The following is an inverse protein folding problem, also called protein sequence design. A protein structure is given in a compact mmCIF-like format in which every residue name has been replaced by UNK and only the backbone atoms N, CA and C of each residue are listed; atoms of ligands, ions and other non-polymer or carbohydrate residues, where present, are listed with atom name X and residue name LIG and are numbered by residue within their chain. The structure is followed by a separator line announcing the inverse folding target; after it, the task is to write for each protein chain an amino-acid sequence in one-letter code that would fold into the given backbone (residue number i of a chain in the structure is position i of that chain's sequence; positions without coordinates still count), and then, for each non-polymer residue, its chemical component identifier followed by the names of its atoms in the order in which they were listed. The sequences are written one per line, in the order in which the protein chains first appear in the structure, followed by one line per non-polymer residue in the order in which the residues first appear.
data_IF_065916764994
#
_entry.id   IF_065916764994
#
_cell.length_a   1.000
_cell.length_b   1.000
_cell.length_c   1.000
_cell.angle_alpha   90.00
_cell.angle_beta   90.00
_cell.angle_gamma   90.00
#
_symmetry.space_group_name_H-M   'P 1'
#
loop_
_entity.id
_entity.type
_entity.pdbx_description
1 polymer ?
#
# COMPACT_ATOMS: atom_id res chain seq x y z
N UNK A 1 -13.95 18.30 3.21
CA UNK A 1 -12.20 17.64 2.74
C UNK A 1 -11.69 18.34 2.00
N UNK A 2 -11.82 18.81 0.92
CA UNK A 2 -11.04 19.56 -0.07
C UNK A 2 -10.53 20.98 0.39
N UNK A 3 -11.16 21.70 1.39
CA UNK A 3 -10.50 22.32 2.14
C UNK A 3 -9.37 22.58 2.90
N UNK A 4 -9.78 21.43 3.35
CA UNK A 4 -8.35 20.78 4.36
C UNK A 4 -7.04 20.47 3.21
N UNK A 5 -6.87 19.65 2.36
CA UNK A 5 -5.94 19.54 1.50
C UNK A 5 -4.91 20.43 0.60
N UNK A 6 -6.52 21.41 0.51
CA UNK A 6 -5.76 23.01 0.08
C UNK A 6 -4.78 23.65 0.70
N UNK A 7 -5.60 23.54 2.29
CA UNK A 7 -4.37 24.65 3.12
C UNK A 7 -4.03 23.65 3.38
N UNK A 8 -3.58 22.31 3.04
CA UNK A 8 -2.07 22.02 3.93
C UNK A 8 -1.05 22.22 2.84
N UNK A 9 -1.46 21.86 1.32
CA UNK A 9 -0.84 22.33 -0.01
C UNK A 9 -0.11 23.53 0.24
N UNK A 10 -1.23 24.74 0.78
CA UNK A 10 -0.51 25.73 1.24
C UNK A 10 0.51 26.00 1.92
N UNK A 11 0.33 25.59 2.88
CA UNK A 11 0.81 25.53 4.26
C UNK A 11 2.75 24.90 4.09
N UNK A 12 2.80 23.16 2.98
CA UNK A 12 3.32 22.80 3.04
C UNK A 12 4.34 23.92 1.51
N UNK A 13 3.76 24.76 0.92
CA UNK A 13 4.33 25.86 -0.08
C UNK A 13 4.99 26.61 0.64
N UNK A 14 4.33 27.28 1.80
CA UNK A 14 5.07 28.45 2.53
C UNK A 14 5.70 28.21 3.61
N UNK A 15 6.02 27.15 4.29
CA UNK A 15 7.11 26.19 5.31
C UNK A 15 8.04 26.09 4.32
N UNK A 16 8.15 25.56 3.16
CA UNK A 16 9.05 24.84 2.20
C UNK A 16 9.23 23.59 2.77
N UNK A 17 8.43 22.66 3.58
CA UNK A 17 8.43 21.43 3.89
C UNK A 17 7.52 20.25 3.21
N UNK A 18 8.10 19.17 3.32
CA UNK A 18 7.48 18.36 2.64
C UNK A 18 6.38 17.56 3.92
N UNK A 19 4.85 17.54 3.28
CA UNK A 19 3.53 17.08 4.28
C UNK A 19 3.22 16.33 4.14
N UNK A 20 2.96 15.25 4.69
CA UNK A 20 2.77 13.94 4.92
C UNK A 20 1.04 13.61 5.15
N UNK A 21 -0.36 13.53 4.51
CA UNK A 21 -1.18 13.08 5.15
C UNK A 21 -1.75 11.23 5.29
N UNK A 22 -2.20 10.81 5.94
CA UNK A 22 -2.99 9.51 5.72
C UNK A 22 -3.94 9.90 5.58
N UNK A 23 -4.55 9.12 4.47
CA UNK A 23 -6.01 9.03 4.43
C UNK A 23 -6.40 7.37 4.45
N UNK A 24 -7.81 7.48 5.19
CA UNK A 24 -8.25 5.99 5.02
C UNK A 24 -9.07 6.09 3.66
N UNK A 25 -9.13 4.68 2.89
CA UNK A 25 -9.64 4.44 1.67
C UNK A 25 -11.12 3.91 1.53
N UNK A 26 -12.07 4.33 1.12
CA UNK A 26 -13.18 3.85 0.61
C UNK A 26 -13.43 2.00 1.05
N UNK A 27 -14.51 1.90 1.54
CA UNK A 27 -14.68 0.60 1.77
C UNK A 27 -14.94 -0.33 0.19
N UNK A 28 -15.30 0.56 -0.57
CA UNK A 28 -15.42 0.00 -2.10
C UNK A 28 -14.52 -0.72 -2.15
N UNK A 29 -13.21 -0.42 -2.09
CA UNK A 29 -11.96 -1.80 -2.26
C UNK A 29 -11.77 -2.68 -2.30
N UNK A 30 -12.88 -3.06 -1.02
CA UNK A 30 -13.06 -4.31 -0.43
C UNK A 30 -14.36 -5.40 -1.49
N UNK A 31 -15.19 -4.23 -2.52
CA UNK A 31 -16.01 -5.17 -3.00
C UNK A 31 -15.42 -5.63 -3.94
N UNK A 32 -14.48 -5.54 -4.84
CA UNK A 32 -14.04 -5.78 -5.81
C UNK A 32 -13.37 -6.77 -5.69
N UNK A 33 -13.08 -7.65 -7.06
CA UNK A 33 -12.09 -8.64 -7.09
C UNK A 33 -10.72 -8.70 -7.09
N UNK A 34 -10.23 -6.97 -7.34
CA UNK A 34 -8.85 -7.18 -7.17
C UNK A 34 -8.71 -6.06 -5.99
N UNK A 35 -8.49 -6.46 -4.80
CA UNK A 35 -8.01 -5.44 -3.77
C UNK A 35 -6.61 -4.03 -3.97
N UNK A 36 -6.57 -3.98 -4.90
CA UNK A 36 -4.98 -3.14 -5.08
C UNK A 36 -6.08 -1.82 -4.99
N UNK A 37 -5.40 -1.14 -4.25
CA UNK A 37 -6.18 0.72 -4.37
C UNK A 37 -5.80 1.29 -5.58
N UNK A 38 -6.67 2.22 -6.06
CA UNK A 38 -6.76 3.34 -7.15
C UNK A 38 -6.66 4.31 -6.35
N UNK A 39 -6.68 5.36 -7.20
CA UNK A 39 -6.73 6.94 -7.19
C UNK A 39 -8.21 6.68 -7.15
N UNK A 40 -9.18 6.27 -7.79
CA UNK A 40 -10.72 6.29 -7.47
C UNK A 40 -11.38 5.65 -6.08
N UNK A 41 -10.44 5.44 -5.35
CA UNK A 41 -11.15 4.82 -3.96
C UNK A 41 -10.45 6.43 -2.89
N UNK A 42 -10.03 6.86 -3.68
CA UNK A 42 -9.75 8.57 -2.65
C UNK A 42 -11.02 9.44 -3.20
N UNK A 43 -12.18 9.12 -4.23
CA UNK A 43 -13.16 9.95 -4.42
C UNK A 43 -14.27 10.53 -3.20
N UNK A 44 -14.16 9.80 -2.51
CA UNK A 44 -14.60 10.28 -1.59
C UNK A 44 -14.16 11.24 -0.62
N UNK A 45 -12.80 11.22 -1.08
CA UNK A 45 -12.02 12.31 0.06
C UNK A 45 -12.01 13.34 -0.65
N UNK A 46 -12.63 14.12 -1.64
CA UNK A 46 -12.78 14.85 -2.30
C UNK A 46 -11.87 15.03 -3.55
N UNK A 47 -11.06 16.57 -3.44
CA UNK A 47 -9.99 17.18 -3.93
C UNK A 47 -8.29 16.15 -3.82
N UNK A 48 -8.13 15.39 -3.23
CA UNK A 48 -6.58 14.89 -2.06
C UNK A 48 -5.99 14.39 -4.03
N UNK A 49 -6.69 13.74 -4.55
CA UNK A 49 -6.42 13.29 -6.07
C UNK A 49 -5.67 14.03 -6.28
N UNK A 50 -6.23 15.77 -6.75
CA UNK A 50 -6.01 16.71 -7.78
C UNK A 50 -4.67 17.27 -6.96
N UNK A 51 -4.82 17.52 -5.56
CA UNK A 51 -4.01 18.51 -4.73
C UNK A 51 -2.54 18.12 -4.43
N UNK A 52 -2.53 16.28 -4.36
CA UNK A 52 -2.04 16.11 -3.92
C UNK A 52 -0.22 15.84 -4.69
N UNK A 53 1.10 16.12 -4.46
CA UNK A 53 1.89 15.84 -5.76
C UNK A 53 2.22 14.25 -5.87
N UNK A 54 2.42 13.87 -5.09
CA UNK A 54 2.34 11.91 -4.60
C UNK A 54 1.43 11.64 -3.87
N UNK A 55 1.03 10.51 -4.64
CA UNK A 55 -0.43 9.58 -3.58
C UNK A 55 0.60 8.11 -3.66
N UNK A 56 0.69 7.34 -2.29
CA UNK A 56 1.31 6.65 -2.42
C UNK A 56 -0.34 5.30 -1.83
N UNK A 57 -0.13 4.22 -1.91
CA UNK A 57 -0.88 3.50 -1.19
C UNK A 57 -0.29 1.70 -0.97
N UNK A 58 -0.50 1.31 0.18
CA UNK A 58 0.14 0.53 0.74
C UNK A 58 -0.99 -0.57 0.83
N UNK A 59 -0.28 -1.68 0.49
CA UNK A 59 -1.12 -2.76 -0.46
C UNK A 59 -0.23 -4.48 0.38
N UNK A 60 -1.58 -5.17 0.98
CA UNK A 60 -0.87 -6.47 1.28
C UNK A 60 -1.34 -7.43 1.34
N UNK A 61 -0.89 -8.41 -0.18
CA UNK A 61 -1.36 -9.58 -0.27
C UNK A 61 -1.45 -10.62 0.37
N UNK A 62 -0.87 -10.77 1.28
CA UNK A 62 -0.92 -11.34 2.50
C UNK A 62 -2.28 -11.70 3.29
N UNK A 63 -2.65 -10.43 3.53
CA UNK A 63 -3.94 -10.38 4.07
C UNK A 63 -4.87 -10.77 3.69
N UNK A 64 -5.24 -10.26 2.27
CA UNK A 64 -6.05 -10.78 1.22
C UNK A 64 -6.27 -12.53 1.70
N UNK A 65 -5.07 -12.61 0.95
CA UNK A 65 -5.26 -14.08 0.60
C UNK A 65 -5.35 -14.94 1.91
N UNK A 66 -4.94 -14.79 3.09
CA UNK A 66 -5.48 -15.29 4.27
C UNK A 66 -6.70 -14.87 4.95
N UNK A 67 -7.30 -14.70 4.52
CA UNK A 67 -9.16 -14.22 4.13
C UNK A 67 -9.64 -15.25 3.68
N UNK A 68 -8.79 -16.01 2.48
CA UNK A 68 -9.36 -17.03 1.76
C UNK A 68 -8.84 -18.22 1.21
N UNK A 69 -8.45 -18.84 2.55
CA UNK A 69 -7.97 -20.44 2.69
C UNK A 69 -9.03 -20.89 2.14
N UNK A 70 -8.68 -21.72 1.01
CA UNK A 70 -9.58 -23.09 0.91
C UNK A 70 -9.35 -24.04 1.55
N UNK A 71 -10.38 -25.45 1.82
CA UNK A 71 -10.29 -26.32 2.70
C UNK A 71 -9.77 -27.20 2.50
N UNK A 72 -8.30 -27.70 3.54
CA UNK A 72 -7.29 -28.44 3.57
C UNK A 72 -7.23 -29.65 2.79
N UNK A 73 -6.65 -30.03 1.69
CA UNK A 73 -5.93 -31.35 1.04
C UNK A 73 -7.13 -31.08 -0.72
N UNK A 74 -7.38 -30.03 -0.74
CA UNK A 74 -7.92 -29.82 -2.27
C UNK A 74 -7.22 -29.05 -3.05
N UNK A 75 -6.97 -28.93 -4.40
CA UNK A 75 -6.52 -28.44 -5.28
C UNK A 75 -6.13 -27.57 -5.37
N UNK A 76 -6.99 -26.54 -5.19
CA UNK A 76 -7.36 -24.94 -4.57
C UNK A 76 -6.12 -24.93 -3.18
N UNK A 77 -6.36 -25.47 -2.60
CA UNK A 77 -5.19 -25.12 -1.27
C UNK A 77 -3.80 -24.93 -1.15
N UNK A 78 -3.19 -25.93 -2.26
CA UNK A 78 -2.34 -26.03 -2.72
C UNK A 78 -2.09 -24.98 -3.87
N UNK A 79 -2.56 -24.54 -4.47
CA UNK A 79 -2.63 -23.31 -5.33
C UNK A 79 -2.35 -22.21 -4.51
N UNK A 80 -3.11 -21.60 -3.07
CA UNK A 80 -3.07 -20.85 -2.11
C UNK A 80 -1.78 -21.12 -1.38
N UNK A 81 -2.01 -22.08 -1.18
CA UNK A 81 -0.21 -22.14 -0.58
C UNK A 81 0.79 -22.04 -0.55
N UNK A 82 1.04 -22.15 -2.57
CA UNK A 82 1.92 -21.23 -3.36
C UNK A 82 1.66 -19.79 -3.49
N UNK A 83 0.23 -19.28 -3.59
CA UNK A 83 0.53 -17.29 -3.99
C UNK A 83 0.64 -17.29 -2.06
N UNK A 84 0.42 -17.90 -0.92
CA UNK A 84 0.56 -17.28 0.29
C UNK A 84 2.24 -17.54 0.47
N UNK A 85 2.80 -18.22 -0.08
CA UNK A 85 4.51 -18.12 0.22
C UNK A 85 4.45 -17.45 -0.24
N UNK A 86 4.92 -16.95 -1.82
CA UNK A 86 5.16 -15.86 -2.33
C UNK A 86 4.73 -14.44 -1.69
N UNK A 87 3.50 -14.07 -1.21
CA UNK A 87 3.30 -12.97 -0.12
C UNK A 87 3.87 -12.85 0.68
N UNK A 88 4.15 -14.23 1.24
CA UNK A 88 4.14 -13.93 3.38
C UNK A 88 5.51 -12.85 2.95
N UNK A 89 5.40 -11.99 4.32
CA UNK A 89 6.34 -11.22 4.60
C UNK A 89 6.45 -10.44 3.78
N UNK A 90 5.76 -10.07 2.78
CA UNK A 90 5.89 -9.13 2.10
C UNK A 90 4.85 -7.91 1.75
N UNK A 91 5.22 -6.47 1.50
CA UNK A 91 4.55 -5.41 0.74
C UNK A 91 4.51 -5.18 -0.40
N UNK A 92 3.57 -3.82 -0.74
CA UNK A 92 3.88 -3.05 -1.58
C UNK A 92 3.24 -1.82 -1.06
N UNK A 93 3.77 -0.53 -1.80
CA UNK A 93 4.00 0.71 -1.93
C UNK A 93 3.82 0.77 -3.57
N UNK A 94 2.52 1.78 -3.71
CA UNK A 94 1.83 1.79 -5.24
C UNK A 94 2.03 3.12 -5.56
N UNK A 95 2.65 3.73 -6.01
CA UNK A 95 3.38 4.83 -6.61
C UNK A 95 1.80 5.23 -7.70
N UNK A 96 0.40 6.02 -7.35
CA UNK A 96 -0.89 5.45 -8.22
C UNK A 96 -0.88 7.26 -8.83
N UNK A 97 0.08 8.35 -7.88
CA UNK A 97 0.23 9.23 -8.52
C UNK A 97 2.01 9.95 -8.40
N UNK A 98 2.41 10.70 -9.28
CA UNK A 98 3.75 11.08 -9.15
C UNK A 98 3.58 12.41 -9.92
N UNK A 99 3.52 13.69 -9.66
CA UNK A 99 3.39 15.84 -10.54
C UNK A 99 4.94 15.45 -11.22
N UNK A 100 6.27 14.86 -10.76
CA UNK A 100 6.92 15.27 -11.40
C UNK A 100 7.79 14.28 -11.81
N UNK A 101 7.37 12.68 -12.07
CA UNK A 101 8.30 11.76 -12.11
C UNK A 101 6.87 10.69 -12.06
N UNK A 102 8.46 9.45 -12.33
CA UNK A 102 7.52 7.86 -13.03
C UNK A 102 6.09 7.33 -11.57
N UNK A 103 4.97 6.74 -11.92
CA UNK A 103 4.23 6.25 -11.40
C UNK A 103 5.04 4.65 -11.20
N UNK A 104 4.65 3.88 -10.15
CA UNK A 104 5.12 2.06 -10.18
C UNK A 104 4.86 2.05 -8.68
N UNK A 105 5.36 0.44 -8.61
CA UNK A 105 5.45 -0.67 -6.94
C UNK A 105 6.41 -0.77 -6.79
N UNK A 106 6.28 -0.54 -5.46
CA UNK A 106 7.99 -0.89 -4.48
C UNK A 106 7.63 -1.99 -3.90
N UNK A 107 8.00 -3.20 -3.83
CA UNK A 107 8.20 -4.44 -2.91
C UNK A 107 8.81 -4.11 -1.45
N UNK A 108 8.13 -4.37 -0.55
CA UNK A 108 9.36 -4.06 0.54
C UNK A 108 8.78 -5.61 1.72
N UNK A 109 9.46 -5.68 2.51
CA UNK A 109 9.20 -6.90 3.53
C UNK A 109 8.73 -5.71 4.44
N UNK A 110 7.74 -6.92 5.13
CA UNK A 110 6.87 -6.47 6.18
C UNK A 110 6.76 -7.79 7.26
N UNK A 111 7.12 -7.21 8.81
CA UNK A 111 7.60 -7.76 9.92
C UNK A 111 5.52 -7.79 10.70
N UNK A 112 4.98 -8.59 10.36
CA UNK A 112 3.81 -8.12 11.17
C UNK A 112 3.66 -8.66 12.63
N UNK A 113 4.63 -9.50 13.19
CA UNK A 113 4.94 -9.24 14.60
C UNK A 113 4.58 -7.68 15.45
N UNK A 114 5.77 -6.87 14.54
CA UNK A 114 6.17 -5.79 15.15
C UNK A 114 5.46 -4.56 14.24
N UNK A 115 4.63 -4.63 13.29
CA UNK A 115 4.30 -3.80 11.98
C UNK A 115 4.76 -2.92 11.74
N UNK A 116 5.84 -3.65 10.88
CA UNK A 116 7.19 -2.82 10.59
C UNK A 116 7.16 -3.31 9.11
N UNK A 117 7.80 -2.06 8.25
CA UNK A 117 8.10 -2.25 6.93
C UNK A 117 9.45 -2.01 6.60
N UNK A 118 10.75 -2.61 5.80
CA UNK A 118 11.72 -2.97 5.63
C UNK A 118 11.97 -3.02 4.31
N UNK A 119 13.54 -2.63 4.17
CA UNK A 119 13.76 -2.86 3.08
C UNK A 119 13.49 -4.71 2.08
N UNK A 120 13.30 -4.73 0.99
CA UNK A 120 13.24 -5.58 0.56
C UNK A 120 14.42 -6.26 0.33
N UNK A 121 15.05 -7.40 0.99
CA UNK A 121 16.54 -7.67 0.90
C UNK A 121 16.24 -8.83 -0.08
N UNK A 122 17.33 -8.81 -1.44
CA UNK A 122 17.29 -9.83 -2.32
C UNK A 122 17.31 -10.99 -2.08
N UNK A 123 16.84 -11.78 -2.68
CA UNK A 123 16.20 -13.17 -2.14
C UNK A 123 17.80 -14.02 -2.25
N UNK A 124 17.94 -14.28 -0.73
CA UNK A 124 19.36 -14.27 0.27
C UNK A 124 20.11 -13.75 1.13
N UNK A 125 19.95 -12.48 1.26
CA UNK A 125 20.32 -11.61 2.43
C UNK A 125 19.08 -11.42 3.27
N UNK A 126 19.79 -12.17 4.44
CA UNK A 126 19.18 -11.79 6.42
C UNK A 126 19.24 -9.93 6.15
N UNK A 127 18.43 -9.16 6.41
CA UNK A 127 18.48 -7.90 6.60
C UNK A 127 19.61 -7.78 7.53
N UNK A 128 20.16 -7.08 7.89
CA UNK A 128 21.36 -6.55 8.72
C UNK A 128 20.54 -6.14 9.91
N UNK A 129 20.18 -6.69 10.98
CA UNK A 129 19.59 -6.39 12.34
C UNK A 129 20.03 -5.22 12.96
N UNK A 130 19.98 -3.92 12.87
CA UNK A 130 20.33 -2.92 14.13
C UNK A 130 20.11 -3.43 15.33
N UNK A 131 20.96 -3.81 15.68
CA UNK A 131 21.56 -4.23 17.61
C UNK A 131 20.23 -4.48 18.49
#
# INVERSE_FOLDING_TARGET
ITEITTSLKALAKELNVPVIALSQLSRQVESRDDKRPQLSDLRESGSIEQDADVVLFVFREEYYLATKEPRPGTPEHEKWQTEMGFAHGKAEVIIGKQRHGPTGTVELSFEASVTRFGDLAPDGQVPDRPY
#
